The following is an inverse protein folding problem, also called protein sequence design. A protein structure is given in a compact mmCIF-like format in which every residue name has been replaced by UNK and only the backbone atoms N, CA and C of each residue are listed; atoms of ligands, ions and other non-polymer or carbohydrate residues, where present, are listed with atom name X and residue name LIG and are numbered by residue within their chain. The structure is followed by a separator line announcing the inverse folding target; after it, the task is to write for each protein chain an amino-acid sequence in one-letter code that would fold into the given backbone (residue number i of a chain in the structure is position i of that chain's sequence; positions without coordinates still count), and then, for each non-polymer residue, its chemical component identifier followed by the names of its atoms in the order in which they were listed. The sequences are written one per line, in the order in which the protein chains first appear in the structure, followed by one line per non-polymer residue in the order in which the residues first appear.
data_IF_658263473524
#
_entry.id   IF_658263473524
#
_cell.length_a   1.000
_cell.length_b   1.000
_cell.length_c   1.000
_cell.angle_alpha   90.00
_cell.angle_beta   90.00
_cell.angle_gamma   90.00
#
_symmetry.space_group_name_H-M   'P 1'
#
loop_
_entity.id
_entity.type
_entity.pdbx_description
1 polymer ?
#
# COMPACT_ATOMS: atom_id res chain seq x y z
N UNK A 1 -11.50 -68.81 31.67
CA UNK A 1 -13.16 -68.76 31.75
C UNK A 1 -13.96 -67.78 32.44
N UNK A 2 -14.22 -66.57 32.72
CA UNK A 2 -15.15 -65.97 33.23
C UNK A 2 -14.81 -64.47 32.80
N UNK A 3 -15.17 -63.42 32.34
CA UNK A 3 -16.14 -62.17 31.42
C UNK A 3 -15.58 -61.16 32.76
N UNK A 4 -15.58 -60.04 32.61
CA UNK A 4 -15.97 -58.73 33.32
C UNK A 4 -15.33 -57.34 33.05
N UNK A 5 -15.75 -56.78 32.16
CA UNK A 5 -15.60 -55.54 31.44
C UNK A 5 -15.85 -54.95 32.70
N UNK A 6 -14.97 -53.66 33.04
CA UNK A 6 -15.10 -52.27 33.53
C UNK A 6 -14.14 -51.41 32.94
N UNK A 7 -14.69 -50.00 32.02
CA UNK A 7 -14.12 -49.02 31.85
C UNK A 7 -13.52 -47.85 33.21
N UNK A 8 -12.60 -47.65 32.88
CA UNK A 8 -12.35 -46.52 34.18
C UNK A 8 -10.71 -45.76 33.68
N UNK A 9 -11.54 -44.79 32.73
CA UNK A 9 -11.37 -43.28 32.37
C UNK A 9 -10.87 -42.94 33.63
N UNK A 10 -9.14 -42.45 33.46
CA UNK A 10 -8.32 -41.78 34.36
C UNK A 10 -8.09 -40.47 34.02
N UNK A 11 -8.31 -39.21 34.85
CA UNK A 11 -8.32 -38.47 34.56
C UNK A 11 -7.35 -37.07 33.09
N UNK A 12 -7.33 -36.68 32.30
CA UNK A 12 -7.06 -35.85 31.68
C UNK A 12 -6.76 -34.54 32.89
N UNK A 13 -5.24 -34.34 33.09
CA UNK A 13 -5.35 -33.18 33.91
C UNK A 13 -5.84 -32.09 33.58
N UNK A 14 -6.72 -31.69 34.34
CA UNK A 14 -7.71 -30.36 34.16
C UNK A 14 -6.96 -29.15 34.84
N UNK A 15 -5.84 -28.63 34.02
CA UNK A 15 -5.04 -27.45 34.46
C UNK A 15 -6.15 -26.57 34.40
N UNK A 16 -7.07 -26.02 35.57
CA UNK A 16 -7.94 -25.11 36.17
C UNK A 16 -6.86 -23.42 35.21
N UNK A 17 -7.71 -23.33 34.47
CA UNK A 17 -7.76 -21.96 33.63
C UNK A 17 -8.28 -21.34 34.82
N UNK A 18 -7.82 -20.23 35.14
CA UNK A 18 -7.57 -19.55 35.89
C UNK A 18 -8.05 -18.30 35.54
N UNK A 19 -9.51 -18.22 35.07
CA UNK A 19 -10.36 -17.15 34.65
C UNK A 19 -10.43 -16.18 35.50
N UNK A 20 -9.02 -14.90 35.47
CA UNK A 20 -8.71 -13.58 35.89
C UNK A 20 -7.94 -12.91 34.84
N UNK A 21 -7.15 -13.63 33.97
CA UNK A 21 -6.13 -13.02 32.93
C UNK A 21 -6.59 -13.01 31.44
N UNK A 22 -7.75 -13.09 31.34
CA UNK A 22 -8.60 -13.21 30.08
C UNK A 22 -8.51 -11.71 28.83
N UNK A 23 -8.35 -10.80 29.73
CA UNK A 23 -8.56 -9.91 28.39
C UNK A 23 -6.66 -9.27 28.17
N UNK A 24 -5.55 -9.47 29.35
CA UNK A 24 -4.34 -9.14 28.81
C UNK A 24 -3.88 -10.38 27.81
N UNK A 25 -4.22 -11.65 27.75
CA UNK A 25 -4.08 -12.50 26.86
C UNK A 25 -4.55 -12.18 25.75
N UNK A 26 -5.64 -12.18 25.64
CA UNK A 26 -6.77 -11.47 24.28
C UNK A 26 -5.83 -10.55 23.64
N UNK A 27 -5.38 -9.28 23.60
CA UNK A 27 -4.52 -8.30 23.63
C UNK A 27 -3.08 -8.60 22.82
N UNK A 28 -2.47 -9.33 23.78
CA UNK A 28 -1.35 -9.83 23.30
C UNK A 28 -1.68 -11.00 22.02
N UNK A 29 -2.48 -11.22 21.64
CA UNK A 29 -2.60 -12.18 20.54
C UNK A 29 -3.36 -11.45 19.30
N UNK A 30 -3.85 -10.32 19.54
CA UNK A 30 -4.49 -9.12 18.63
C UNK A 30 -2.93 -8.10 18.18
N UNK A 31 -2.07 -7.63 19.28
CA UNK A 31 -0.87 -7.49 18.96
C UNK A 31 0.02 -8.46 18.14
N UNK A 32 0.40 -9.27 18.24
CA UNK A 32 0.70 -10.39 17.85
C UNK A 32 0.32 -10.45 16.20
N UNK A 33 -0.91 -10.75 15.99
CA UNK A 33 -1.39 -11.07 14.51
C UNK A 33 -1.56 -9.56 13.95
N UNK A 34 -1.65 -7.90 14.19
CA UNK A 34 -1.51 -7.05 14.03
C UNK A 34 0.34 -6.89 13.26
N UNK A 35 1.23 -7.10 13.91
CA UNK A 35 2.98 -7.76 13.83
C UNK A 35 2.71 -8.48 12.83
N UNK A 36 2.05 -9.14 12.45
CA UNK A 36 2.01 -10.55 11.37
C UNK A 36 1.71 -9.80 10.33
N UNK A 37 0.24 -9.17 9.69
CA UNK A 37 -0.41 -8.70 9.52
C UNK A 37 0.80 -7.32 8.45
N UNK A 38 1.57 -6.57 9.18
CA UNK A 38 2.00 -5.43 8.84
C UNK A 38 3.20 -6.56 8.29
N UNK A 39 3.78 -6.97 8.81
CA UNK A 39 4.94 -7.41 8.34
C UNK A 39 4.92 -8.36 6.97
N UNK A 40 3.41 -9.19 6.77
CA UNK A 40 3.70 -9.81 5.47
C UNK A 40 3.02 -8.96 4.24
N UNK A 41 2.78 -7.84 4.61
CA UNK A 41 2.43 -6.39 3.65
C UNK A 41 3.73 -5.98 3.04
N UNK A 42 4.59 -5.45 4.33
CA UNK A 42 5.69 -4.78 3.56
C UNK A 42 6.98 -5.42 3.39
N UNK A 43 6.94 -6.90 3.32
CA UNK A 43 8.41 -7.60 2.92
C UNK A 43 7.32 -7.72 0.92
N UNK A 44 6.75 -8.27 0.57
CA UNK A 44 5.74 -7.71 -0.97
C UNK A 44 6.01 -6.65 -1.44
N UNK A 45 5.61 -5.73 -0.71
CA UNK A 45 5.95 -4.11 -1.10
C UNK A 45 7.46 -3.97 -1.46
N UNK A 46 8.12 -4.59 -0.40
CA UNK A 46 9.24 -4.07 -0.76
C UNK A 46 9.89 -4.74 -1.94
N UNK A 47 9.33 -5.95 -2.36
CA UNK A 47 9.74 -6.78 -3.07
C UNK A 47 9.02 -5.98 -4.84
N UNK A 48 7.96 -6.00 -4.78
CA UNK A 48 7.86 -5.22 -5.86
C UNK A 48 8.40 -3.88 -6.27
N UNK A 49 8.53 -2.60 -5.13
CA UNK A 49 9.45 -2.06 -5.06
C UNK A 49 10.90 -1.97 -6.13
N UNK A 50 11.10 -3.11 -5.64
CA UNK A 50 12.68 -2.86 -6.26
C UNK A 50 12.32 -3.75 -7.39
N UNK A 51 11.09 -4.30 -8.23
CA UNK A 51 11.16 -5.06 -9.47
C UNK A 51 10.67 -3.56 -10.17
N UNK A 52 9.87 -2.35 -9.79
CA UNK A 52 9.49 -1.06 -10.49
C UNK A 52 10.49 -0.24 -10.32
N UNK A 53 11.38 -0.12 -9.69
CA UNK A 53 13.07 0.50 -10.11
C UNK A 53 14.16 -0.43 -11.01
N UNK A 54 14.28 -1.25 -10.97
CA UNK A 54 14.56 -1.79 -12.15
C UNK A 54 13.97 -1.78 -13.19
N UNK A 55 12.65 -1.51 -13.53
CA UNK A 55 11.74 -1.87 -14.81
C UNK A 55 11.49 -0.68 -15.26
N UNK A 56 11.39 0.78 -14.28
CA UNK A 56 10.91 2.15 -14.35
C UNK A 56 11.59 2.79 -15.75
N UNK A 57 12.51 2.44 -15.66
CA UNK A 57 13.52 2.90 -17.13
C UNK A 57 13.67 2.60 -18.16
N UNK A 58 13.23 1.21 -18.47
CA UNK A 58 13.02 0.19 -19.56
C UNK A 58 13.01 0.89 -20.78
N UNK A 59 12.02 1.53 -21.19
CA UNK A 59 11.29 2.03 -22.27
C UNK A 59 12.27 3.57 -22.23
N UNK A 60 12.87 4.16 -21.54
CA UNK A 60 13.97 5.10 -21.52
C UNK A 60 14.87 4.86 -22.51
N UNK A 61 15.21 3.61 -22.81
CA UNK A 61 16.45 3.26 -23.35
C UNK A 61 16.09 3.16 -25.22
N UNK A 62 17.66 3.32 -25.73
CA UNK A 62 17.40 3.41 -27.29
C UNK A 62 16.52 2.54 -27.56
N UNK A 63 15.80 2.51 -28.51
CA UNK A 63 15.15 1.14 -29.27
C UNK A 63 16.48 0.59 -29.91
N UNK A 64 16.31 -1.05 -30.15
CA UNK A 64 17.30 -1.20 -31.15
C UNK A 64 17.33 -0.58 -32.62
N UNK A 65 18.73 -0.60 -33.00
CA UNK A 65 18.51 0.03 -34.73
C UNK A 65 17.66 -0.40 -35.69
N UNK A 66 17.25 -1.91 -35.80
CA UNK A 66 15.94 -2.61 -36.14
C UNK A 66 14.54 -1.75 -36.05
N UNK A 67 14.39 -1.21 -34.65
CA UNK A 67 13.24 -0.94 -34.19
C UNK A 67 13.24 0.70 -34.40
N UNK A 68 14.18 1.19 -34.53
CA UNK A 68 14.80 2.69 -35.19
C UNK A 68 13.94 2.89 -36.51
N UNK A 69 14.69 1.79 -37.61
CA UNK A 69 14.20 2.08 -38.89
C UNK A 69 12.88 1.88 -39.25
N UNK A 70 11.98 1.16 -38.37
CA UNK A 70 10.83 0.63 -38.58
C UNK A 70 10.14 1.91 -38.08
N UNK A 71 10.72 2.35 -37.10
CA UNK A 71 9.68 3.35 -36.04
C UNK A 71 9.65 4.69 -37.35
N UNK A 72 10.90 4.70 -38.09
CA UNK A 72 10.98 6.16 -38.86
C UNK A 72 10.01 5.86 -40.24
N UNK A 73 10.06 4.73 -40.68
CA UNK A 73 9.18 4.35 -41.72
C UNK A 73 7.53 4.63 -41.83
N UNK A 74 7.27 4.60 -40.73
CA UNK A 74 5.87 4.17 -40.37
C UNK A 74 6.09 5.20 -39.12
N UNK A 75 6.41 6.25 -39.66
CA UNK A 75 5.96 7.50 -38.67
C UNK A 75 5.58 7.60 -37.02
N UNK A 76 6.00 6.15 -36.35
CA UNK A 76 5.97 6.07 -35.09
C UNK A 76 7.07 6.78 -34.09
N UNK A 77 8.18 7.07 -34.24
CA UNK A 77 9.08 8.52 -34.13
C UNK A 77 8.25 9.13 -33.30
N UNK A 78 7.36 9.71 -34.19
CA UNK A 78 6.83 11.36 -34.08
C UNK A 78 5.36 11.20 -33.60
N UNK A 79 5.05 10.01 -33.97
CA UNK A 79 3.53 9.77 -32.94
C UNK A 79 3.24 10.29 -31.85
N UNK A 80 2.44 10.97 -31.75
CA UNK A 80 1.97 11.69 -30.26
C UNK A 80 1.14 10.42 -29.34
N UNK A 81 0.59 9.38 -30.13
CA UNK A 81 0.02 8.62 -29.28
C UNK A 81 0.97 7.68 -28.99
N UNK A 82 2.08 7.16 -29.22
CA UNK A 82 3.39 6.37 -28.38
C UNK A 82 4.11 6.89 -27.81
N UNK A 83 4.22 8.33 -27.63
CA UNK A 83 4.88 9.12 -26.93
C UNK A 83 4.03 9.24 -25.64
N UNK A 84 2.30 9.78 -25.77
CA UNK A 84 1.77 9.79 -24.60
C UNK A 84 1.52 8.21 -24.09
N UNK A 85 1.91 6.91 -24.05
CA UNK A 85 1.89 6.38 -23.76
C UNK A 85 3.02 5.33 -23.36
N UNK A 86 4.34 5.71 -23.70
CA UNK A 86 5.00 5.73 -22.90
C UNK A 86 5.54 6.82 -21.91
N UNK A 87 5.01 8.15 -21.23
CA UNK A 87 4.86 8.48 -20.87
C UNK A 87 3.96 8.34 -19.32
N UNK A 88 2.50 7.74 -19.78
CA UNK A 88 1.97 7.22 -19.35
C UNK A 88 2.28 6.03 -18.09
N UNK A 89 3.05 5.21 -19.24
CA UNK A 89 4.08 4.10 -18.49
C UNK A 89 4.87 4.61 -16.91
N UNK A 90 5.76 5.52 -17.88
CA UNK A 90 6.48 6.36 -16.48
C UNK A 90 5.86 6.57 -15.74
N UNK A 91 4.66 7.25 -15.50
CA UNK A 91 4.05 8.24 -14.29
C UNK A 91 3.42 6.57 -14.19
N UNK A 92 2.90 5.43 -14.36
CA UNK A 92 1.99 4.70 -13.48
C UNK A 92 3.62 3.85 -12.57
N UNK A 93 4.37 3.55 -13.31
CA UNK A 93 5.40 2.22 -12.78
C UNK A 93 6.18 4.10 -11.52
N UNK A 94 6.67 5.19 -11.48
CA UNK A 94 6.60 6.21 -10.43
C UNK A 94 5.46 6.24 -9.71
N UNK A 95 4.68 6.08 -9.83
CA UNK A 95 3.42 6.19 -8.98
C UNK A 95 3.13 4.99 -7.75
N UNK A 96 3.53 3.29 -8.87
CA UNK A 96 3.27 2.31 -7.77
C UNK A 96 4.98 2.55 -7.13
N UNK A 97 5.72 2.82 -7.16
CA UNK A 97 7.23 2.95 -6.33
C UNK A 97 6.50 3.47 -5.11
N UNK A 98 6.03 4.73 -5.45
CA UNK A 98 5.65 6.15 -4.18
C UNK A 98 4.61 5.27 -3.58
N UNK A 99 3.65 4.50 -4.03
CA UNK A 99 2.72 3.67 -3.21
C UNK A 99 3.02 2.51 -2.25
N UNK A 100 4.29 1.71 -3.27
CA UNK A 100 5.07 0.81 -2.60
C UNK A 100 5.48 1.63 -0.90
N UNK A 101 6.58 2.54 -1.52
CA UNK A 101 7.45 3.41 -0.67
C UNK A 101 6.78 3.57 0.75
N UNK A 102 5.40 4.20 0.39
CA UNK A 102 4.57 4.67 1.45
C UNK A 102 4.16 3.45 2.35
N UNK A 103 3.38 2.78 1.67
CA UNK A 103 3.20 1.07 2.61
C UNK A 103 4.06 1.04 3.68
N UNK A 104 5.56 0.68 2.75
CA UNK A 104 6.73 0.07 3.63
C UNK A 104 6.63 0.75 5.13
N UNK A 105 6.77 2.79 4.71
CA UNK A 105 7.61 3.47 5.76
C UNK A 105 5.96 3.49 6.81
N UNK A 106 4.80 3.43 6.52
CA UNK A 106 3.51 3.39 7.41
C UNK A 106 3.24 1.86 8.19
N UNK A 107 3.56 1.06 7.21
CA UNK A 107 4.01 -0.47 8.34
C UNK A 107 5.22 -0.28 8.98
N UNK A 108 5.93 0.33 8.77
CA UNK A 108 7.32 0.21 9.64
C UNK A 108 6.74 1.17 11.06
N UNK A 109 6.00 2.26 11.00
CA UNK A 109 5.77 3.20 11.69
C UNK A 109 4.83 1.69 12.86
N UNK A 110 3.79 1.74 12.53
CA UNK A 110 3.00 0.78 13.31
C UNK A 110 3.63 -0.17 13.75
N UNK A 111 4.55 -0.79 13.43
CA UNK A 111 5.54 -1.83 13.34
C UNK A 111 6.19 -1.48 14.89
N UNK A 112 6.66 -0.40 14.83
CA UNK A 112 7.57 0.27 15.60
C UNK A 112 6.56 0.49 17.11
N UNK A 113 5.86 1.09 17.05
CA UNK A 113 4.22 1.73 17.59
C UNK A 113 4.05 0.52 18.40
N UNK A 114 3.69 -0.95 17.61
CA UNK A 114 3.61 -2.12 18.75
C UNK A 114 4.54 -2.97 19.19
N UNK A 115 6.02 -2.77 19.28
CA UNK A 115 6.71 -3.02 19.76
C UNK A 115 6.99 -2.33 21.17
N UNK A 116 7.04 -0.91 21.19
CA UNK A 116 6.88 -0.30 22.07
C UNK A 116 5.83 0.10 23.01
N UNK A 117 4.39 -0.45 22.73
CA UNK A 117 3.17 -0.49 23.50
C UNK A 117 3.53 -2.20 24.13
N UNK A 118 4.00 -3.18 24.15
CA UNK A 118 4.32 -4.54 24.02
C UNK A 118 5.79 -4.39 25.21
N UNK A 119 6.44 -3.51 24.51
CA UNK A 119 7.70 -3.37 25.65
C UNK A 119 7.52 -2.50 27.02
N UNK A 120 6.33 -1.24 27.09
CA UNK A 120 5.82 -1.13 28.47
C UNK A 120 5.34 -1.79 29.13
N UNK A 121 4.16 -2.83 28.45
CA UNK A 121 4.00 -3.68 29.33
C UNK A 121 4.40 -5.01 30.03
N UNK A 122 5.62 -5.18 29.71
CA UNK A 122 6.99 -5.82 29.76
C UNK A 122 7.98 -5.50 30.92
N UNK A 123 7.81 -4.21 31.10
CA UNK A 123 8.48 -3.63 32.64
C UNK A 123 7.80 -4.47 33.79
N UNK A 124 8.13 -5.39 34.51
CA UNK A 124 7.87 -4.96 36.06
C UNK A 124 8.43 -3.98 36.59
N UNK A 125 7.98 -3.06 36.77
CA UNK A 125 8.16 -1.77 37.86
C UNK A 125 8.03 -2.51 39.02
N UNK A 126 9.36 -2.61 39.79
CA UNK A 126 9.50 -2.45 41.59
C UNK A 126 8.64 -1.85 41.93
N UNK A 127 7.93 -1.82 43.01
CA UNK A 127 6.76 -1.26 43.47
C UNK A 127 7.21 0.16 44.24
N UNK A 128 7.16 1.67 43.46
CA UNK A 128 7.57 2.51 43.42
C UNK A 128 6.09 2.57 44.16
N UNK A 129 5.57 3.25 45.56
CA UNK A 129 4.61 4.11 45.84
C UNK A 129 4.29 5.56 45.42
N UNK A 130 4.07 5.73 44.21
CA UNK A 130 3.53 7.12 44.34
C UNK A 130 2.25 7.00 43.93
N UNK A 131 1.70 7.68 44.97
CA UNK A 131 0.02 7.83 44.87
C UNK A 131 -0.32 9.07 43.93
N UNK A 132 -0.19 8.92 42.59
CA UNK A 132 -0.66 9.91 41.47
C UNK A 132 -2.03 9.17 41.18
N UNK A 133 -2.96 9.48 41.70
CA UNK A 133 -4.42 9.76 41.10
C UNK A 133 -4.64 9.98 39.24
N UNK A 134 -5.21 9.17 39.33
CA UNK A 134 -5.41 8.93 37.67
C UNK A 134 -6.30 10.47 37.41
N UNK A 135 -5.65 11.61 36.86
CA UNK A 135 -6.46 13.16 36.60
C UNK A 135 -5.69 13.45 35.98
N UNK A 136 -3.94 13.48 35.83
CA UNK A 136 -3.31 14.41 35.61
C UNK A 136 -2.76 14.01 34.12
N UNK A 137 -3.10 12.93 33.52
CA UNK A 137 -2.84 12.52 32.21
C UNK A 137 -3.18 13.37 30.60
N UNK A 138 -3.82 14.31 31.17
CA UNK A 138 -4.63 14.79 30.27
C UNK A 138 -4.03 16.11 29.87
N UNK A 139 -2.57 16.48 29.83
CA UNK A 139 -1.86 17.67 29.65
C UNK A 139 -0.32 17.78 29.17
N UNK A 140 0.00 16.64 28.89
CA UNK A 140 1.69 16.86 28.59
C UNK A 140 1.76 15.96 27.29
N UNK A 141 1.99 16.48 25.77
CA UNK A 141 2.59 16.11 24.58
C UNK A 141 1.40 15.58 24.37
N UNK A 142 1.45 16.16 22.84
CA UNK A 142 0.74 16.16 21.48
C UNK A 142 1.17 14.72 20.76
N UNK A 143 0.31 13.59 21.16
CA UNK A 143 0.38 12.47 20.63
C UNK A 143 -0.70 11.41 20.28
N UNK A 144 -1.32 11.90 19.03
CA UNK A 144 -2.45 11.19 18.10
C UNK A 144 -3.59 9.87 18.93
N UNK A 145 -4.12 10.57 19.95
CA UNK A 145 -4.93 9.51 20.61
C UNK A 145 -6.44 10.51 20.64
N UNK A 146 -7.27 10.37 19.54
CA UNK A 146 -8.54 10.69 19.39
C UNK A 146 -9.33 10.13 20.54
N UNK A 147 -10.13 10.63 21.44
CA UNK A 147 -11.01 10.37 22.43
C UNK A 147 -10.84 9.04 22.68
N UNK A 148 -10.32 8.00 23.48
CA UNK A 148 -10.53 6.68 24.21
C UNK A 148 -12.31 7.01 24.92
N UNK A 149 -13.91 6.86 23.97
CA UNK A 149 -14.99 6.46 23.85
C UNK A 149 -14.55 4.78 24.35
N UNK A 150 -15.27 4.00 25.06
CA UNK A 150 -15.74 3.00 26.06
C UNK A 150 -15.97 2.48 24.51
N UNK A 151 -15.06 1.36 23.84
CA UNK A 151 -15.40 0.78 22.90
C UNK A 151 -15.58 -1.05 23.28
N UNK A 152 -16.42 -1.88 22.67
CA UNK A 152 -16.71 -3.03 22.89
C UNK A 152 -15.22 -3.72 22.56
N UNK A 153 -15.10 -4.87 23.65
CA UNK A 153 -13.80 -5.89 22.83
C UNK A 153 -13.54 -6.29 21.99
N UNK A 154 -12.65 -5.85 21.38
CA UNK A 154 -12.54 -6.39 19.67
C UNK A 154 -12.68 -7.92 19.44
N UNK A 155 -13.70 -8.05 18.57
CA UNK A 155 -14.15 -9.74 18.52
C UNK A 155 -13.31 -10.76 17.19
N UNK A 156 -11.92 -9.46 16.49
CA UNK A 156 -11.17 -9.76 15.36
C UNK A 156 -10.33 -9.06 15.48
N UNK A 157 -8.99 -9.27 15.20
CA UNK A 157 -7.76 -8.70 14.43
C UNK A 157 -7.77 -7.61 13.86
N UNK A 158 -9.07 -7.72 12.91
CA UNK A 158 -9.51 -6.51 11.97
C UNK A 158 -10.23 -5.22 12.46
N UNK A 159 -10.85 -6.09 13.35
CA UNK A 159 -11.95 -4.55 14.50
C UNK A 159 -10.83 -4.42 15.66
N UNK A 160 -9.93 -4.90 15.93
CA UNK A 160 -8.59 -4.18 16.65
C UNK A 160 -8.23 -3.17 15.65
N UNK A 161 -7.88 -3.11 14.50
CA UNK A 161 -6.65 -2.56 13.69
C UNK A 161 -7.78 -1.31 13.16
N UNK A 162 -9.10 -1.47 12.84
CA UNK A 162 -9.99 -0.66 12.53
C UNK A 162 -10.33 0.30 13.84
N UNK A 163 -10.16 -0.22 15.12
CA UNK A 163 -10.40 0.27 16.26
C UNK A 163 -9.20 1.57 16.71
N UNK A 164 -8.35 0.84 16.69
CA UNK A 164 -7.00 1.46 17.08
C UNK A 164 -5.87 1.99 15.70
N UNK A 165 -5.76 1.35 14.79
CA UNK A 165 -4.95 2.04 13.80
C UNK A 165 -5.81 1.82 12.19
N UNK A 166 -7.07 2.58 12.34
CA UNK A 166 -7.64 2.79 10.92
C UNK A 166 -7.24 3.16 9.91
N UNK A 167 -6.52 4.23 9.94
CA UNK A 167 -5.52 5.14 9.42
C UNK A 167 -4.26 4.70 8.21
N UNK A 168 -3.79 3.53 9.29
CA UNK A 168 -2.66 2.66 8.96
C UNK A 168 -3.35 1.69 7.65
N UNK A 169 -4.03 1.13 8.90
CA UNK A 169 -4.42 -0.19 8.13
C UNK A 169 -4.89 0.17 6.54
N UNK A 170 -6.52 1.11 6.83
CA UNK A 170 -6.82 1.22 5.41
C UNK A 170 -5.70 2.10 4.41
N UNK A 171 -4.74 2.61 4.52
CA UNK A 171 -3.60 3.17 3.86
C UNK A 171 -2.76 1.99 3.13
N UNK A 172 -2.24 0.77 4.22
CA UNK A 172 -1.25 -0.08 4.11
C UNK A 172 -1.93 -0.36 2.86
N UNK A 173 -3.24 -0.84 2.87
CA UNK A 173 -4.14 -2.25 1.83
C UNK A 173 -4.77 -1.33 0.82
N UNK A 174 -5.04 -0.20 0.88
CA UNK A 174 -5.49 0.93 -0.27
C UNK A 174 -4.50 0.66 -1.64
N UNK A 175 -2.80 1.13 -0.80
CA UNK A 175 -1.42 1.67 -1.45
C UNK A 175 -1.19 0.37 -1.93
N UNK A 176 -1.10 -0.61 -1.21
CA UNK A 176 -0.53 -2.10 -1.63
C UNK A 176 -1.21 -2.71 -2.95
N UNK A 177 -2.66 -2.32 -2.60
CA UNK A 177 -3.04 -2.52 -4.19
C UNK A 177 -3.62 -2.14 -4.85
N UNK A 178 -3.60 -0.39 -4.98
CA UNK A 178 -3.11 0.59 -6.24
C UNK A 178 -1.37 0.07 -6.89
N UNK A 179 -0.85 0.13 -5.61
CA UNK A 179 0.91 -0.25 -6.32
C UNK A 179 0.92 -1.71 -7.15
N UNK A 180 0.43 -2.27 -6.96
CA UNK A 180 0.02 -3.57 -7.78
C UNK A 180 -0.62 -3.11 -9.14
N UNK A 181 -1.83 -2.65 -8.69
CA UNK A 181 -2.83 -2.44 -10.00
C UNK A 181 -2.11 -1.74 -11.18
N UNK A 182 -1.18 -0.68 -10.55
CA UNK A 182 -0.78 0.60 -11.30
C UNK A 182 0.05 0.23 -12.27
N UNK A 183 1.43 -1.22 -11.50
CA UNK A 183 2.29 -1.94 -12.04
C UNK A 183 1.80 -2.61 -13.34
N UNK A 184 0.91 -3.12 -12.65
CA UNK A 184 0.23 -4.22 -13.62
C UNK A 184 -0.37 -3.49 -15.05
N UNK A 185 -0.87 -2.89 -15.03
CA UNK A 185 -1.28 -1.26 -16.09
C UNK A 185 -0.22 -1.03 -16.59
N UNK A 186 0.94 -0.29 -16.12
CA UNK A 186 1.99 -0.08 -16.70
C UNK A 186 2.70 -1.44 -17.41
N UNK A 187 2.44 -2.32 -17.11
CA UNK A 187 3.39 -3.75 -17.84
C UNK A 187 2.46 -3.70 -18.91
N UNK A 188 0.84 -3.82 -18.93
CA UNK A 188 0.42 -3.71 -20.14
C UNK A 188 0.43 -2.69 -21.27
N UNK A 189 0.84 -1.27 -20.91
CA UNK A 189 1.56 -0.73 -21.98
C UNK A 189 2.30 -0.94 -22.30
N UNK A 190 3.46 -1.40 -21.37
CA UNK A 190 4.67 -1.87 -22.08
C UNK A 190 4.53 -2.73 -22.97
N UNK A 191 4.17 -3.91 -22.68
CA UNK A 191 3.39 -5.31 -23.80
C UNK A 191 3.38 -4.33 -24.87
N UNK A 192 2.66 -3.67 -24.98
CA UNK A 192 1.50 -3.01 -26.38
C UNK A 192 3.14 -1.90 -26.66
N UNK A 193 3.75 -1.40 -26.12
CA UNK A 193 4.79 -0.25 -26.84
C UNK A 193 6.01 -1.13 -27.73
N UNK A 194 6.37 -2.15 -26.70
CA UNK A 194 7.58 -3.36 -26.79
C UNK A 194 7.03 -4.19 -28.25
N UNK A 195 6.04 -4.79 -28.43
CA UNK A 195 5.45 -5.43 -29.66
C UNK A 195 4.91 -4.52 -30.67
N UNK A 196 4.65 -3.32 -30.76
CA UNK A 196 4.19 -2.61 -31.40
C UNK A 196 4.50 -2.85 -33.38
N UNK A 197 5.32 -3.54 -33.56
CA UNK A 197 5.47 -4.31 -34.72
C UNK A 197 4.32 -5.43 -35.23
N UNK A 198 3.64 -5.89 -34.01
CA UNK A 198 2.80 -7.16 -34.41
C UNK A 198 1.86 -6.63 -33.20
N UNK A 199 0.67 -5.97 -34.37
CA UNK A 199 -0.42 -5.39 -33.48
C UNK A 199 -1.46 -6.05 -33.12
N UNK A 200 -1.56 -7.42 -33.61
CA UNK A 200 -2.50 -8.20 -32.88
C UNK A 200 -1.98 -9.12 -31.48
N UNK A 201 -0.60 -9.77 -31.47
CA UNK A 201 0.05 -9.96 -30.54
C UNK A 201 0.03 -9.01 -29.38
N UNK A 202 0.73 -7.93 -29.90
CA UNK A 202 0.51 -6.83 -28.66
C UNK A 202 -0.57 -6.72 -27.99
N UNK A 203 -1.76 -6.33 -28.80
CA UNK A 203 -3.08 -6.03 -28.30
C UNK A 203 -3.51 -7.19 -27.32
N UNK A 204 -3.07 -8.91 -27.63
CA UNK A 204 -3.87 -9.92 -27.15
C UNK A 204 -2.96 -9.34 -25.64
N UNK A 205 -1.26 -9.30 -25.38
CA UNK A 205 -0.81 -9.43 -24.61
C UNK A 205 -1.05 -8.51 -23.68
N UNK A 206 -1.61 -7.31 -24.01
CA UNK A 206 -1.83 -6.35 -22.93
C UNK A 206 -3.66 -6.37 -22.60
N UNK A 207 -4.63 -7.40 -23.26
CA UNK A 207 -5.76 -7.62 -22.82
C UNK A 207 -5.58 -8.97 -22.16
N UNK A 208 -4.53 -9.65 -22.24
CA UNK A 208 -4.58 -10.41 -20.88
C UNK A 208 -3.83 -10.06 -19.40
N UNK A 209 -2.70 -8.95 -19.98
CA UNK A 209 -2.51 -8.40 -18.29
C UNK A 209 -3.83 -7.32 -17.87
N UNK A 210 -4.75 -6.38 -18.94
CA UNK A 210 -6.12 -6.40 -18.28
C UNK A 210 -6.84 -6.55 -17.78
N UNK A 211 -6.91 -8.14 -18.54
CA UNK A 211 -7.81 -9.17 -17.27
C UNK A 211 -7.08 -9.85 -16.19
N UNK A 212 -6.23 -9.89 -15.92
CA UNK A 212 -5.70 -9.98 -14.71
C UNK A 212 -5.94 -8.76 -13.47
N UNK A 213 -5.98 -7.42 -14.11
CA UNK A 213 -6.12 -6.75 -13.13
C UNK A 213 -7.77 -6.34 -13.02
N UNK A 214 -8.27 -6.54 -14.07
CA UNK A 214 -9.92 -6.43 -13.94
C UNK A 214 -10.49 -7.68 -13.03
N UNK A 215 -9.76 -8.92 -13.06
CA UNK A 215 -10.04 -10.13 -12.00
C UNK A 215 -9.41 -9.64 -10.21
N UNK A 216 -8.12 -9.34 -10.45
CA UNK A 216 -7.61 -8.85 -8.87
C UNK A 216 -8.59 -7.49 -8.39
N UNK A 217 -9.09 -6.82 -9.12
CA UNK A 217 -10.24 -5.97 -8.53
C UNK A 217 -11.92 -6.49 -8.15
N UNK A 218 -12.18 -7.33 -9.57
CA UNK A 218 -13.26 -8.05 -9.25
C UNK A 218 -13.37 -9.21 -7.88
N UNK A 219 -11.73 -9.90 -7.84
CA UNK A 219 -11.66 -10.59 -6.35
C UNK A 219 -11.75 -9.65 -5.20
N UNK A 220 -11.10 -8.69 -5.59
CA UNK A 220 -10.95 -7.63 -4.09
C UNK A 220 -12.40 -6.94 -4.23
N UNK A 221 -13.17 -6.91 -4.94
CA UNK A 221 -14.56 -6.62 -4.73
C UNK A 221 -15.27 -7.84 -3.67
N UNK A 222 -15.43 -8.90 -4.40
CA UNK A 222 -16.00 -9.82 -4.10
C UNK A 222 -15.48 -10.51 -2.59
N UNK A 223 -14.18 -10.56 -2.14
CA UNK A 223 -13.92 -10.78 -0.77
C UNK A 223 -13.25 -10.10 -0.02
N UNK A 224 -13.48 -8.44 -0.70
CA UNK A 224 -12.77 -8.07 1.18
C UNK A 224 -14.20 -7.44 1.96
N UNK A 225 -13.93 -8.42 2.84
CA UNK A 225 -14.55 -8.36 4.24
C UNK A 225 -14.98 -6.56 4.57
N UNK A 226 -13.57 -5.74 4.35
CA UNK A 226 -13.83 -4.45 5.44
C UNK A 226 -14.16 -3.25 4.03
N UNK A 227 -15.11 -2.62 4.25
CA UNK A 227 -15.32 -1.39 3.30
C UNK A 227 -16.36 -2.03 2.40
N UNK A 228 -16.28 -3.06 1.80
CA UNK A 228 -17.27 -3.26 0.92
C UNK A 228 -16.69 -3.15 -0.84
N UNK A 229 -15.42 -3.25 -0.78
CA UNK A 229 -14.68 -3.33 -2.10
C UNK A 229 -13.88 -1.83 -2.01
N UNK A 230 -13.21 -2.10 -3.33
CA UNK A 230 -12.09 -1.41 -3.75
C UNK A 230 -12.21 0.41 -3.59
N UNK A 231 -13.98 0.70 -4.51
CA UNK A 231 -14.07 2.24 -4.66
C UNK A 231 -14.37 2.23 -3.07
N UNK A 232 -15.34 1.58 -2.04
CA UNK A 232 -16.00 2.14 -1.02
C UNK A 232 -14.42 2.62 -0.04
N UNK A 233 -13.32 1.74 -0.10
CA UNK A 233 -11.79 1.68 1.08
C UNK A 233 -11.14 2.87 -0.19
N UNK A 234 -11.24 2.90 -1.34
CA UNK A 234 -10.44 4.33 -1.79
C UNK A 234 -11.39 5.47 -1.08
N UNK A 235 -12.78 5.52 -1.18
CA UNK A 235 -13.39 6.76 -0.24
C UNK A 235 -13.19 7.06 0.62
N UNK A 236 -13.38 5.91 1.82
CA UNK A 236 -12.58 5.84 2.78
C UNK A 236 -11.46 6.03 3.15
N UNK A 237 -10.36 5.58 2.73
CA UNK A 237 -9.00 6.70 2.77
C UNK A 237 -8.89 7.35 2.25
N UNK A 238 -9.18 8.30 1.28
CA UNK A 238 -9.97 9.79 1.13
C UNK A 238 -10.28 10.36 2.46
N UNK A 239 -11.31 10.04 2.82
CA UNK A 239 -12.13 10.77 3.65
C UNK A 239 -10.83 10.67 4.87
N UNK A 240 -10.17 9.49 5.73
CA UNK A 240 -9.23 9.43 6.60
C UNK A 240 -8.24 9.92 6.08
N UNK A 241 -7.30 10.90 5.14
CA UNK A 241 -5.91 11.44 4.70
C UNK A 241 -7.03 12.68 4.73
N UNK A 242 -7.80 12.71 4.43
CA UNK A 242 -8.91 14.71 4.62
C UNK A 242 -9.00 14.96 6.16
N UNK A 243 -9.12 13.98 6.54
CA UNK A 243 -9.18 13.84 8.25
C UNK A 243 -8.09 13.98 8.94
N UNK A 244 -6.86 13.37 8.13
CA UNK A 244 -5.42 13.43 8.56
C UNK A 244 -4.32 14.83 8.47
N UNK A 245 -4.94 15.21 7.18
CA UNK A 245 -4.43 16.32 6.64
C UNK A 245 -4.38 17.69 8.08
N UNK A 246 -6.44 17.82 8.03
CA UNK A 246 -7.06 19.01 8.92
C UNK A 246 -6.51 18.70 10.13
N UNK A 247 -6.54 17.31 10.75
CA UNK A 247 -5.91 17.41 12.54
C UNK A 247 -4.94 17.74 12.71
N UNK A 248 -3.87 17.86 11.51
CA UNK A 248 -2.34 18.54 11.68
C UNK A 248 -1.99 19.21 10.90
N UNK A 249 -2.70 20.42 10.48
CA UNK A 249 -2.18 21.72 10.12
C UNK A 249 -1.97 22.60 11.05
N UNK A 250 -2.50 22.41 12.15
CA UNK A 250 -2.35 22.99 13.42
C UNK A 250 -0.90 22.36 13.97
N UNK A 251 -0.75 21.12 13.75
CA UNK A 251 1.03 20.50 14.56
C UNK A 251 2.41 21.12 13.86
N UNK A 252 2.00 21.37 12.43
CA UNK A 252 2.63 22.04 11.60
C UNK A 252 2.70 22.20 10.33
N UNK A 253 3.97 23.21 9.49
CA UNK A 253 3.52 23.57 8.31
C UNK A 253 4.09 22.49 7.09
N UNK A 254 4.64 21.03 7.46
CA UNK A 254 4.80 20.07 6.75
C UNK A 254 3.09 19.51 6.39
N UNK A 255 2.29 19.35 6.96
CA UNK A 255 1.25 18.63 6.38
C UNK A 255 0.16 19.78 5.15
N UNK A 256 0.71 21.20 5.44
CA UNK A 256 0.21 22.34 4.45
C UNK A 256 0.73 21.98 3.20
N UNK A 257 2.31 21.86 3.46
CA UNK A 257 3.40 21.08 2.00
C UNK A 257 2.96 19.93 1.88
N UNK A 258 2.55 18.61 2.40
CA UNK A 258 2.14 17.76 1.19
C UNK A 258 0.55 18.44 0.92
N UNK A 259 -0.48 18.56 2.03
CA UNK A 259 -1.53 19.00 0.71
C UNK A 259 -1.17 19.32 -0.32
N UNK A 260 -0.25 20.52 -0.25
CA UNK A 260 0.16 21.77 -1.78
C UNK A 260 0.82 20.38 -2.84
N UNK A 261 1.45 19.06 -2.29
CA UNK A 261 2.50 18.75 -2.99
C UNK A 261 1.52 17.68 -3.54
N UNK A 262 0.17 17.18 -3.22
CA UNK A 262 -0.36 16.13 -3.28
C UNK A 262 -1.66 16.84 -4.30
N UNK A 263 -1.99 18.28 -3.56
CA UNK A 263 -2.94 18.86 -5.23
C UNK A 263 -2.06 19.22 -6.66
N UNK A 264 -1.03 19.46 -6.33
CA UNK A 264 0.15 19.65 -7.49
C UNK A 264 0.31 18.27 -8.19
N UNK A 265 0.69 16.88 -7.68
CA UNK A 265 0.53 15.60 -8.38
C UNK A 265 -0.58 15.80 -9.30
N UNK A 266 -2.04 15.67 -8.36
CA UNK A 266 -2.84 15.48 -9.33
C UNK A 266 -3.04 16.18 -10.86
N UNK A 267 -2.74 17.48 -10.27
CA UNK A 267 -2.86 18.80 -11.43
C UNK A 267 -1.92 18.54 -12.71
N UNK A 268 -0.80 18.21 -12.38
CA UNK A 268 0.50 17.81 -13.06
C UNK A 268 0.18 16.24 -13.79
N UNK A 269 -0.91 15.31 -12.86
CA UNK A 269 -1.03 14.20 -13.54
C UNK A 269 -2.12 14.65 -14.62
N UNK A 270 -2.74 15.17 -14.46
CA UNK A 270 -3.85 15.56 -15.48
C UNK A 270 -3.64 16.54 -16.35
N UNK A 271 -3.16 17.14 -16.47
CA UNK A 271 -2.17 17.99 -17.06
C UNK A 271 -1.27 17.29 -18.60
N UNK A 272 -0.48 16.31 -17.54
CA UNK A 272 0.64 15.39 -18.48
C UNK A 272 -0.32 14.47 -19.37
N UNK A 273 -1.49 13.80 -18.43
CA UNK A 273 -2.22 13.03 -19.57
C UNK A 273 -3.37 13.76 -20.68
N UNK A 274 -3.88 15.08 -20.46
CA UNK A 274 -4.71 15.82 -21.42
C UNK A 274 -3.91 16.62 -22.73
N UNK A 275 -2.91 17.16 -22.43
CA UNK A 275 -1.82 18.31 -22.82
C UNK A 275 -0.80 18.05 -22.25
N UNK A 276 -0.04 16.82 -23.40
CA UNK A 276 1.49 16.53 -22.51
C UNK A 276 2.34 17.54 -24.08
N UNK A 277 2.87 18.38 -23.39
CA UNK A 277 3.80 19.24 -24.30
C UNK A 277 4.77 18.74 -24.26
N UNK A 278 5.30 18.20 -25.52
CA UNK A 278 6.25 17.79 -25.97
C UNK A 278 7.63 19.08 -26.12
N UNK A 279 8.87 19.42 -25.22
CA UNK A 279 9.55 19.99 -25.94
C UNK A 279 10.85 19.31 -26.58
N UNK A 280 10.69 19.62 -27.69
CA UNK A 280 11.17 19.48 -29.49
C UNK A 280 12.89 20.36 -28.64
N UNK A 281 13.77 19.28 -27.62
CA UNK A 281 15.18 19.32 -28.35
C UNK A 281 15.10 18.54 -29.30
N UNK A 282 14.91 19.83 -30.77
CA UNK A 282 15.74 19.84 -31.65
C UNK A 282 17.25 19.76 -31.49
N UNK A 283 17.47 18.04 -31.45
CA UNK A 283 18.65 17.44 -31.98
C UNK A 283 19.41 18.27 -33.29
N UNK A 284 19.69 19.37 -33.50
CA UNK A 284 20.01 19.69 -34.94
C UNK A 284 20.37 18.32 -35.91
N UNK A 285 19.91 18.24 -36.46
CA UNK A 285 20.17 17.43 -38.09
C UNK A 285 21.24 17.85 -38.69
N UNK A 286 21.64 18.30 -38.51
CA UNK A 286 22.88 19.72 -38.99
C UNK A 286 23.97 18.42 -39.26
N UNK A 287 24.83 17.16 -38.67
CA UNK A 287 25.55 16.37 -38.71
C UNK A 287 25.37 14.86 -39.86
N UNK A 288 23.39 14.79 -40.29
CA UNK A 288 23.80 13.95 -41.13
C UNK A 288 23.38 14.57 -42.46
N UNK A 289 23.88 15.88 -42.67
CA UNK A 289 24.43 16.23 -44.61
C UNK A 289 25.53 16.02 -45.00
N UNK A 290 26.66 15.48 -44.62
CA UNK A 290 27.79 14.92 -44.82
C UNK A 290 28.23 13.46 -44.54
N UNK A 291 28.03 12.66 -45.17
CA UNK A 291 28.63 11.56 -46.03
C UNK A 291 27.77 11.14 -47.26
#
# INVERSE_FOLDING_TARGET
MKISTHELISPVSRGILSIRGGAEAVDSIYIRSAVGYFNNLRVPAAVLMSIIMKEMFTLQNTPTASMRKWDAEHGVAHSKRWRILRYSYLLLMVLAFSLETFTIFVATQVLTELATASAQKMVPLVPFESNISLVDLEKVGGGFFGKIGVKKDPQSMVDFLIANFEFEYATCRFHFVTGILCFTFATALRVRYALRKYSDLSMSGMCCLLAVTTGMLTYTNAKTITYGGYVNLLKRQLQLSGRFLLAHVRSGPLSVITAILACLTVIYAILGSVSPEFAYFELDDEDNKKI
#
